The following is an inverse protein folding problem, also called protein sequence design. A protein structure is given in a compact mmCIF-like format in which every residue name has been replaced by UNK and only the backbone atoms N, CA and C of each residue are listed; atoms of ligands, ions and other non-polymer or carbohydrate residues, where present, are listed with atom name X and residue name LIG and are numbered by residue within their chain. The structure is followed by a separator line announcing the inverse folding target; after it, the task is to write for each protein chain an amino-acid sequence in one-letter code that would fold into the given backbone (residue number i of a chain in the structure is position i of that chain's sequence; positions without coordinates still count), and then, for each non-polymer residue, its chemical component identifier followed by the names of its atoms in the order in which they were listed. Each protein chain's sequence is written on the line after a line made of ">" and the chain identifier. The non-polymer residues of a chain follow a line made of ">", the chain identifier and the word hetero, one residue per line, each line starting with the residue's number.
data_IF_379384140176
#
_entry.id   IF_379384140176
#
_cell.length_a   1.000
_cell.length_b   1.000
_cell.length_c   1.000
_cell.angle_alpha   90.00
_cell.angle_beta   90.00
_cell.angle_gamma   90.00
#
_symmetry.space_group_name_H-M   'P 1'
#
loop_
_entity.id
_entity.type
_entity.pdbx_description
1 polymer ?
#
# COMPACT_ATOMS: atom_id res chain seq x y z
N UNK A 1 -7.35 37.57 16.81
CA UNK A 1 -8.45 36.87 16.07
C UNK A 1 -7.96 35.78 14.88
N UNK A 2 -7.77 36.02 13.81
CA UNK A 2 -7.48 35.69 12.34
C UNK A 2 -6.51 34.66 12.57
N UNK A 3 -5.16 35.38 13.34
CA UNK A 3 -3.73 34.19 13.19
C UNK A 3 -3.83 33.50 14.55
N UNK A 4 -5.20 33.41 15.89
CA UNK A 4 -5.05 32.47 16.24
C UNK A 4 -5.80 31.54 15.80
N UNK A 5 -6.75 31.61 15.17
CA UNK A 5 -7.22 30.49 13.93
C UNK A 5 -6.53 29.85 13.31
N UNK A 6 -5.09 30.78 12.56
CA UNK A 6 -4.57 29.74 12.00
C UNK A 6 -3.26 29.01 12.26
N UNK A 7 -3.07 29.31 13.55
CA UNK A 7 -2.27 28.61 14.24
C UNK A 7 -2.82 27.45 14.51
N UNK A 8 -4.16 27.43 15.36
CA UNK A 8 -5.05 25.92 15.24
C UNK A 8 -5.00 25.17 14.45
N UNK A 9 -5.28 25.64 13.28
CA UNK A 9 -5.47 25.14 11.92
C UNK A 9 -4.23 24.55 11.44
N UNK A 10 -3.24 25.00 11.44
CA UNK A 10 -2.02 24.65 11.60
C UNK A 10 -1.37 23.29 12.48
N UNK A 11 -1.93 23.59 13.68
CA UNK A 11 -2.09 22.29 15.31
C UNK A 11 -3.30 21.59 14.57
N UNK A 12 -3.85 21.33 14.05
CA UNK A 12 -4.76 20.73 13.58
C UNK A 12 -4.98 20.06 12.06
N UNK A 13 -3.95 20.63 11.46
CA UNK A 13 -3.22 20.18 9.98
C UNK A 13 -1.83 19.11 10.36
N UNK A 14 -1.60 19.47 11.60
CA UNK A 14 -0.62 18.46 11.92
C UNK A 14 -0.81 16.89 12.24
N UNK A 15 -1.78 16.53 12.69
CA UNK A 15 -2.44 15.25 13.12
C UNK A 15 -2.67 14.24 11.57
N UNK A 16 -2.98 14.84 10.51
CA UNK A 16 -2.95 14.28 9.45
C UNK A 16 -1.53 13.76 8.83
N UNK A 17 -0.39 13.94 9.50
CA UNK A 17 0.89 12.94 10.05
C UNK A 17 0.72 11.42 10.04
N UNK A 18 -0.77 10.66 10.29
CA UNK A 18 -0.56 9.37 10.25
C UNK A 18 -0.35 9.01 8.24
N UNK A 19 1.13 9.07 8.40
CA UNK A 19 1.98 9.24 6.68
C UNK A 19 0.51 7.86 6.37
N UNK A 20 0.26 8.16 4.88
CA UNK A 20 -0.45 7.03 3.91
C UNK A 20 0.61 6.37 3.53
N UNK A 21 0.72 4.94 3.77
CA UNK A 21 1.40 3.90 3.65
C UNK A 21 1.06 3.50 2.10
N UNK A 22 1.65 4.04 0.81
CA UNK A 22 1.41 3.62 -0.01
C UNK A 22 1.50 2.51 -0.23
N UNK A 23 -0.24 1.41 -1.13
CA UNK A 23 1.04 0.45 -1.07
C UNK A 23 -0.17 -0.22 -2.66
N UNK A 24 0.26 -1.51 -3.58
CA UNK A 24 -0.80 -1.85 -4.13
C UNK A 24 -1.02 -3.38 -3.83
N UNK A 25 -2.22 -3.77 -4.18
CA UNK A 25 -2.51 -5.41 -3.74
C UNK A 25 -2.90 -5.95 -4.99
N UNK A 26 -2.33 -6.86 -5.41
CA UNK A 26 -2.65 -8.09 -5.86
C UNK A 26 -3.44 -9.49 -6.05
N UNK A 27 -4.37 -8.99 -6.34
CA UNK A 27 -5.62 -10.32 -6.06
C UNK A 27 -5.77 -11.24 -7.32
N UNK A 28 -6.52 -12.39 -6.94
CA UNK A 28 -6.38 -13.35 -8.10
C UNK A 28 -8.06 -12.83 -8.72
N UNK A 29 -8.07 -12.74 -10.31
CA UNK A 29 -9.52 -12.36 -10.37
C UNK A 29 -10.63 -13.86 -10.42
N UNK A 30 -11.97 -14.17 -10.49
CA UNK A 30 -12.32 -15.54 -10.98
C UNK A 30 -11.53 -16.69 -10.42
N UNK A 31 -10.98 -16.41 -9.25
CA UNK A 31 -10.43 -17.96 -8.56
C UNK A 31 -8.87 -18.02 -9.39
N UNK A 32 -8.10 -17.43 -10.05
CA UNK A 32 -6.94 -16.86 -9.97
C UNK A 32 -6.31 -16.99 -8.71
N UNK A 33 -5.23 -17.99 -8.68
CA UNK A 33 -4.06 -18.08 -7.53
C UNK A 33 -3.24 -17.13 -7.68
N UNK A 34 -2.54 -16.51 -6.38
CA UNK A 34 -1.46 -15.63 -6.61
C UNK A 34 -0.46 -16.06 -5.27
N UNK A 35 0.25 -16.39 -6.45
CA UNK A 35 1.71 -17.42 -5.60
C UNK A 35 2.98 -16.49 -5.64
N UNK A 36 3.59 -17.53 -5.52
CA UNK A 36 5.49 -16.74 -5.59
C UNK A 36 5.76 -16.44 -6.73
N UNK A 37 5.56 -17.38 -8.04
CA UNK A 37 5.76 -16.57 -8.94
C UNK A 37 5.27 -15.71 -9.52
N UNK A 38 4.06 -15.21 -9.25
CA UNK A 38 3.59 -13.92 -9.42
C UNK A 38 4.29 -12.91 -8.57
N UNK A 39 4.80 -12.98 -7.44
CA UNK A 39 5.47 -12.38 -6.79
C UNK A 39 7.02 -12.08 -7.35
N UNK A 40 7.63 -12.86 -7.85
CA UNK A 40 8.89 -12.70 -8.55
C UNK A 40 8.70 -11.76 -9.54
N UNK A 41 7.36 -12.04 -10.60
CA UNK A 41 7.24 -11.27 -11.83
C UNK A 41 7.06 -9.54 -11.33
N UNK A 42 5.77 -9.69 -10.46
CA UNK A 42 6.08 -8.29 -10.01
C UNK A 42 7.24 -7.65 -9.35
N UNK A 43 8.07 -8.63 -8.89
CA UNK A 43 9.93 -8.04 -8.17
C UNK A 43 10.34 -7.56 -9.08
N UNK A 44 10.87 -8.24 -10.29
CA UNK A 44 11.09 -8.05 -11.96
C UNK A 44 10.99 -7.25 -12.74
N UNK A 45 9.29 -7.02 -12.15
CA UNK A 45 9.21 -5.40 -13.09
C UNK A 45 9.00 -4.21 -12.40
N UNK A 46 9.41 -3.98 -11.23
CA UNK A 46 9.60 -3.14 -10.47
C UNK A 46 11.26 -2.53 -11.16
N UNK A 47 12.46 -3.85 -10.86
CA UNK A 47 13.44 -3.55 -10.87
C UNK A 47 13.88 -3.15 -11.91
N UNK A 48 13.33 -4.19 -13.08
CA UNK A 48 13.51 -3.26 -14.21
C UNK A 48 13.12 -1.63 -14.54
N UNK A 49 12.19 -1.48 -13.89
CA UNK A 49 11.41 -0.08 -13.99
C UNK A 49 12.58 0.90 -12.96
N UNK A 50 13.15 0.89 -12.40
CA UNK A 50 13.91 1.29 -11.19
C UNK A 50 12.70 1.81 -10.28
N UNK A 51 11.56 0.87 -10.05
CA UNK A 51 10.95 1.47 -8.83
C UNK A 51 11.28 1.06 -7.74
N UNK A 52 11.77 1.82 -6.84
CA UNK A 52 12.15 1.20 -5.51
C UNK A 52 10.64 1.16 -4.14
N UNK A 53 10.44 0.18 -3.41
CA UNK A 53 9.62 -0.70 -2.82
C UNK A 53 10.05 -0.58 -1.23
N UNK A 54 8.87 -0.37 -0.13
CA UNK A 54 9.51 -0.35 0.90
C UNK A 54 9.08 -1.84 1.63
N UNK A 55 8.58 -2.46 0.92
CA UNK A 55 8.47 -3.95 1.04
C UNK A 55 7.31 -5.38 0.03
N UNK A 56 7.55 -6.32 -0.72
CA UNK A 56 6.71 -6.74 -1.04
C UNK A 56 6.32 -8.08 -0.01
N UNK A 57 5.32 -8.68 0.06
CA UNK A 57 4.57 -9.69 0.98
C UNK A 57 3.25 -10.66 0.13
N UNK A 58 3.97 -12.14 0.25
CA UNK A 58 2.45 -12.77 -0.19
C UNK A 58 1.89 -13.02 0.98
N UNK A 59 1.00 -12.76 1.35
CA UNK A 59 -0.22 -12.83 2.24
C UNK A 59 -1.86 -13.08 2.09
N UNK A 60 -2.47 -14.04 2.71
CA UNK A 60 -3.74 -14.36 2.55
C UNK A 60 -4.07 -14.47 1.01
N UNK A 61 -3.21 -15.12 0.09
CA UNK A 61 -3.77 -15.15 -1.48
C UNK A 61 -3.99 -14.02 -2.04
N UNK A 62 -2.91 -12.95 -2.03
CA UNK A 62 -3.05 -11.62 -2.58
C UNK A 62 -1.15 -11.24 -1.91
N UNK A 63 -0.57 -10.34 -3.00
CA UNK A 63 0.75 -9.67 -3.04
C UNK A 63 0.33 -8.33 -2.40
N UNK A 64 0.99 -8.02 -1.37
CA UNK A 64 0.64 -6.42 -0.76
C UNK A 64 2.54 -6.08 -1.24
N UNK A 65 2.42 -4.88 -2.23
CA UNK A 65 3.37 -3.92 -2.32
C UNK A 65 3.42 -2.69 -1.75
N UNK A 66 4.36 -2.41 -0.58
CA UNK A 66 4.44 -0.93 -0.11
C UNK A 66 5.16 -0.24 -0.57
N UNK A 67 4.94 1.07 -0.85
CA UNK A 67 6.22 2.18 -1.53
C UNK A 67 6.56 3.26 -0.33
N UNK A 68 7.48 4.13 -0.71
CA UNK A 68 7.65 5.46 -0.18
C UNK A 68 7.08 6.45 -0.03
N UNK A 69 6.15 6.44 -1.09
CA UNK A 69 5.63 7.27 -1.60
C UNK A 69 4.51 7.15 -3.20
N UNK A 70 3.42 7.98 -3.07
CA UNK A 70 2.17 8.10 -3.79
C UNK A 70 2.60 8.05 -5.27
N UNK A 71 3.66 9.05 -5.90
CA UNK A 71 4.35 9.10 -6.87
C UNK A 71 4.66 7.56 -7.94
N UNK A 72 5.53 6.83 -6.86
CA UNK A 72 6.04 5.99 -7.43
C UNK A 72 5.18 4.88 -7.15
N UNK A 73 4.20 4.74 -6.25
CA UNK A 73 3.00 3.91 -6.19
C UNK A 73 2.15 3.80 -7.19
N UNK A 74 1.61 5.45 -7.88
CA UNK A 74 1.31 4.97 -9.14
C UNK A 74 2.08 4.77 -10.64
N UNK A 75 3.08 4.57 -10.44
CA UNK A 75 4.35 4.45 -11.54
C UNK A 75 4.31 3.22 -11.62
N UNK A 76 4.32 2.21 -10.35
CA UNK A 76 4.35 1.05 -9.86
C UNK A 76 2.70 0.08 -10.69
N UNK A 77 1.87 0.75 -10.10
CA UNK A 77 0.62 -0.04 -11.10
C UNK A 77 0.17 -0.17 -12.46
N UNK A 78 1.32 0.83 -13.07
CA UNK A 78 1.08 0.97 -14.37
C UNK A 78 1.90 -0.36 -15.11
N UNK A 79 2.86 -0.10 -14.43
CA UNK A 79 4.17 -1.25 -14.76
C UNK A 79 3.68 -2.68 -14.73
N UNK A 80 3.18 -2.94 -13.09
CA UNK A 80 2.68 -3.82 -12.52
C UNK A 80 1.35 -4.88 -13.51
N UNK A 81 0.20 -3.56 -14.03
CA UNK A 81 -0.46 -3.75 -14.53
C UNK A 81 -0.02 -4.62 -15.95
N UNK A 82 0.83 -4.26 -16.90
CA UNK A 82 1.29 -4.40 -17.94
C UNK A 82 2.16 -5.88 -17.80
N UNK A 83 2.52 -6.11 -16.62
CA UNK A 83 3.46 -7.35 -15.91
C UNK A 83 3.02 -8.62 -15.96
N UNK A 84 1.50 -8.13 -15.63
CA UNK A 84 0.94 -9.64 -15.12
C UNK A 84 -0.61 -9.99 -16.19
N UNK A 85 -0.77 -11.10 -16.14
CA UNK A 85 -2.34 -11.59 -17.22
C UNK A 85 -2.94 -10.73 -16.36
N UNK A 86 -4.48 -10.76 -17.48
CA UNK A 86 -5.76 -10.15 -17.57
C UNK A 86 -6.60 -10.68 -16.25
N UNK A 87 -5.85 -12.08 -15.39
CA UNK A 87 -6.83 -12.69 -14.59
C UNK A 87 -6.14 -12.79 -12.94
N UNK A 88 -5.46 -11.34 -13.34
CA UNK A 88 -5.32 -10.38 -11.51
C UNK A 88 -5.62 -9.25 -12.06
N UNK A 89 -6.02 -8.55 -10.86
CA UNK A 89 -6.61 -7.33 -10.31
C UNK A 89 -5.47 -7.21 -9.34
N UNK A 90 -4.55 -5.55 -10.25
CA UNK A 90 -3.97 -4.44 -9.62
C UNK A 90 -4.80 -3.49 -9.08
N UNK A 91 -5.00 -3.49 -7.77
CA UNK A 91 -5.42 -2.19 -6.96
C UNK A 91 -4.73 -1.21 -6.15
N UNK A 92 -4.79 -0.23 -6.32
CA UNK A 92 -4.17 0.81 -5.26
C UNK A 92 -4.83 1.01 -4.11
N UNK A 93 -4.05 0.60 -3.30
CA UNK A 93 -4.45 0.76 -1.53
C UNK A 93 -3.84 1.40 -1.11
N UNK A 94 -4.34 2.14 0.49
CA UNK A 94 -3.59 2.74 1.38
C UNK A 94 -3.59 1.27 2.64
N UNK A 95 -2.29 0.82 2.78
CA UNK A 95 -2.31 0.30 4.46
C UNK A 95 -2.50 1.18 5.33
N UNK A 96 -3.49 0.53 6.38
CA UNK A 96 -2.79 1.27 7.26
C UNK A 96 -1.17 1.62 8.51
N UNK A 97 -0.80 2.44 7.98
CA UNK A 97 0.74 2.27 8.81
C UNK A 97 0.67 1.90 10.11
N UNK A 98 0.51 0.73 10.69
CA UNK A 98 0.68 0.61 11.66
C UNK A 98 1.80 0.15 12.80
N UNK A 99 2.31 1.14 13.46
CA UNK A 99 3.09 1.15 14.18
C UNK A 99 2.39 1.09 15.35
N UNK A 100 2.61 -0.01 16.45
CA UNK A 100 2.05 -0.42 17.76
C UNK A 100 0.04 -0.96 18.23
N UNK A 101 0.83 -2.02 18.38
CA UNK A 101 -0.19 -2.99 18.88
C UNK A 101 -1.22 -2.65 20.17
N UNK A 102 -2.12 -2.00 20.07
CA UNK A 102 -2.79 -2.63 21.38
C UNK A 102 -3.77 -3.42 21.02
N UNK A 103 -3.30 -4.56 21.28
CA UNK A 103 -4.35 -5.86 21.69
C UNK A 103 -5.01 -5.37 23.03
N UNK A 104 -6.40 -4.61 22.90
CA UNK A 104 -6.99 -4.47 23.44
C UNK A 104 -7.59 -5.78 24.12
N UNK A 105 -7.10 -6.58 24.78
CA UNK A 105 -7.78 -7.61 25.80
C UNK A 105 -8.61 -7.51 27.54
N UNK A 106 -10.17 -7.42 26.95
CA UNK A 106 -10.69 -6.68 27.81
C UNK A 106 -11.69 -6.11 27.08
N UNK A 107 -13.19 -5.66 26.75
CA UNK A 107 -14.24 -6.42 27.68
C UNK A 107 -15.22 -7.23 27.14
N UNK A 108 -15.42 -8.43 27.56
CA UNK A 108 -16.36 -9.01 27.51
C UNK A 108 -17.26 -8.28 28.60
N UNK A 109 -18.32 -7.89 28.37
CA UNK A 109 -19.84 -8.03 29.05
C UNK A 109 -21.00 -7.78 28.45
#
# INVERSE_FOLDING_TARGET
>A
MVLFALLVAMLYALPNLYGEDPAIQVTGARGASVDMATMDTVTQALEKENLSHKSIALENGSILVRFNDTDTQISARDVISEALDSDLIVALNLAPSTQLGLKASALRL
#
